data_IF_629562327895
#
_entry.id   IF_629562327895
#
_cell.length_a   1.000
_cell.length_b   1.000
_cell.length_c   1.000
_cell.angle_alpha   90.00
_cell.angle_beta   90.00
_cell.angle_gamma   90.00
#
_symmetry.space_group_name_H-M   'P 1'
#
loop_
_entity.id
_entity.type
_entity.pdbx_description
1 polymer ?
#
# COMPACT_ATOMS: atom_id res chain seq x y z
N UNK A 1 -26.94 -30.21 42.77
CA UNK A 1 -27.21 -31.02 40.91
C UNK A 1 -27.11 -30.53 40.13
N UNK A 2 -26.17 -29.39 40.06
CA UNK A 2 -26.22 -28.02 39.25
C UNK A 2 -24.85 -27.45 39.45
N UNK A 3 -23.25 -28.44 39.04
CA UNK A 3 -22.59 -27.95 38.72
C UNK A 3 -21.31 -28.47 37.93
N UNK A 4 -21.79 -29.21 36.82
CA UNK A 4 -20.93 -30.84 36.21
C UNK A 4 -21.03 -30.12 34.60
N UNK A 5 -21.39 -29.19 34.01
CA UNK A 5 -21.55 -29.27 32.69
C UNK A 5 -21.06 -27.92 32.04
N UNK A 6 -20.15 -27.26 32.77
CA UNK A 6 -19.35 -26.08 32.35
C UNK A 6 -17.81 -26.48 31.74
N UNK A 7 -17.31 -27.40 32.11
CA UNK A 7 -16.23 -28.23 31.69
C UNK A 7 -15.48 -29.08 30.72
N UNK A 8 -16.23 -29.06 29.36
CA UNK A 8 -15.90 -29.57 28.48
C UNK A 8 -16.05 -28.79 26.90
N UNK A 9 -15.08 -27.65 26.85
CA UNK A 9 -14.74 -27.30 25.37
C UNK A 9 -13.86 -26.49 24.93
N UNK A 10 -12.86 -26.71 25.87
CA UNK A 10 -11.35 -26.04 26.05
C UNK A 10 -10.03 -27.01 25.20
N UNK A 11 -10.92 -27.22 23.51
CA UNK A 11 -10.54 -27.45 22.10
C UNK A 11 -8.91 -27.25 22.28
N UNK A 12 -7.89 -27.55 22.54
CA UNK A 12 -6.57 -27.50 22.57
C UNK A 12 -6.75 -27.12 20.59
N UNK A 13 -6.41 -25.93 20.15
CA UNK A 13 -5.93 -25.98 18.77
C UNK A 13 -4.70 -25.92 18.63
N UNK A 14 -4.16 -26.76 18.18
CA UNK A 14 -3.05 -27.23 17.73
C UNK A 14 -2.22 -26.37 16.98
N UNK A 15 -0.92 -25.73 17.38
CA UNK A 15 -0.78 -24.57 16.48
C UNK A 15 -0.11 -25.61 15.57
N UNK A 16 -0.56 -25.80 14.57
CA UNK A 16 -0.24 -26.28 13.27
C UNK A 16 0.44 -25.09 12.69
N UNK A 17 1.50 -25.36 12.03
CA UNK A 17 1.94 -24.27 10.87
C UNK A 17 0.67 -24.80 9.64
N UNK A 18 -0.08 -23.52 9.40
CA UNK A 18 -1.24 -23.44 8.24
C UNK A 18 -0.55 -23.59 6.99
N UNK A 19 -0.07 -24.37 6.25
CA UNK A 19 0.50 -24.68 5.06
C UNK A 19 0.12 -23.83 4.16
N UNK A 20 -1.74 -23.82 4.17
CA UNK A 20 -2.37 -23.15 3.45
C UNK A 20 -2.37 -21.69 3.28
N UNK A 21 -2.40 -21.09 4.19
CA UNK A 21 -1.87 -19.52 4.55
C UNK A 21 -0.51 -19.04 3.96
N UNK A 22 0.51 -19.99 4.68
CA UNK A 22 1.89 -20.08 4.04
C UNK A 22 1.82 -19.67 2.34
N UNK A 23 1.29 -20.94 1.57
CA UNK A 23 1.03 -21.07 -0.03
C UNK A 23 0.42 -20.15 -0.25
N UNK A 24 -0.75 -19.64 0.37
CA UNK A 24 -1.35 -18.28 -0.40
C UNK A 24 -0.57 -17.10 -0.14
N UNK A 25 -0.04 -16.92 0.89
CA UNK A 25 1.21 -15.63 1.12
C UNK A 25 2.18 -15.92 -0.02
N UNK A 26 2.65 -17.15 -0.08
CA UNK A 26 3.77 -17.29 -0.85
C UNK A 26 3.18 -16.85 -2.78
N UNK A 27 2.14 -17.22 -2.98
CA UNK A 27 1.51 -17.10 -4.49
C UNK A 27 1.23 -15.93 -4.61
N UNK A 28 0.37 -15.13 -3.91
CA UNK A 28 0.18 -13.65 -3.98
C UNK A 28 1.82 -12.89 -3.91
N UNK A 29 2.06 -13.21 -3.06
CA UNK A 29 4.20 -12.53 -3.34
C UNK A 29 4.26 -12.82 -4.92
N UNK A 30 4.46 -13.73 -5.27
CA UNK A 30 5.19 -14.24 -6.46
C UNK A 30 4.31 -13.94 -7.42
N UNK A 31 2.72 -13.64 -7.38
CA UNK A 31 1.93 -13.12 -8.40
C UNK A 31 2.41 -11.23 -8.20
N UNK A 32 2.37 -10.73 -7.18
CA UNK A 32 2.77 -9.34 -7.24
C UNK A 32 3.91 -9.01 -8.08
N UNK A 33 5.17 -10.12 -7.56
CA UNK A 33 6.47 -9.63 -8.31
C UNK A 33 6.52 -9.86 -9.74
N UNK A 34 5.61 -10.73 -9.87
CA UNK A 34 5.60 -11.04 -11.69
C UNK A 34 4.83 -9.75 -12.79
N UNK A 35 3.92 -9.19 -11.70
CA UNK A 35 3.03 -8.12 -12.27
C UNK A 35 3.90 -6.76 -12.25
N UNK A 36 4.82 -6.60 -11.00
CA UNK A 36 5.73 -5.68 -11.02
C UNK A 36 6.62 -5.88 -12.24
N UNK A 37 7.33 -7.35 -12.16
CA UNK A 37 8.19 -7.55 -13.32
C UNK A 37 7.44 -6.89 -14.43
N UNK A 38 6.62 -7.47 -14.88
CA UNK A 38 6.13 -7.30 -16.36
C UNK A 38 6.14 -5.94 -16.49
N UNK A 39 5.51 -5.14 -15.50
CA UNK A 39 5.33 -3.44 -15.84
C UNK A 39 4.62 -3.31 -16.39
N UNK A 40 4.53 -2.19 -17.15
CA UNK A 40 3.50 -1.23 -18.27
C UNK A 40 1.70 -1.76 -17.97
N UNK A 41 0.86 -2.34 -19.05
CA UNK A 41 -0.49 -2.31 -18.75
C UNK A 41 -0.85 -3.46 -18.26
N UNK A 42 -0.19 -4.23 -18.06
CA UNK A 42 -0.01 -5.23 -16.95
C UNK A 42 -0.01 -5.23 -15.76
N UNK A 43 0.95 -4.68 -15.39
CA UNK A 43 0.90 -3.61 -13.54
C UNK A 43 -0.49 -2.66 -13.60
N UNK A 44 -0.63 -1.73 -14.27
CA UNK A 44 -1.93 -1.18 -14.60
C UNK A 44 -3.09 -1.86 -14.15
N UNK A 45 -3.26 -2.99 -15.19
CA UNK A 45 -4.33 -3.47 -14.78
C UNK A 45 -4.70 -4.69 -13.34
N UNK A 46 -3.75 -4.96 -13.16
CA UNK A 46 -3.79 -5.70 -11.95
C UNK A 46 -3.76 -4.60 -10.89
N UNK A 47 -3.20 -3.50 -10.82
CA UNK A 47 -3.13 -2.60 -9.62
C UNK A 47 -4.75 -2.04 -9.52
N UNK A 48 -5.45 -1.50 -10.88
CA UNK A 48 -6.82 -1.21 -11.40
C UNK A 48 -7.79 -2.03 -10.54
N UNK A 49 -7.37 -3.80 -10.84
CA UNK A 49 -8.26 -4.24 -9.84
C UNK A 49 -8.21 -4.46 -8.22
N UNK A 50 -7.32 -4.69 -7.88
CA UNK A 50 -7.08 -4.46 -6.15
C UNK A 50 -7.28 -3.01 -6.24
N UNK A 51 -7.10 -1.72 -6.77
CA UNK A 51 -8.11 -0.56 -6.27
C UNK A 51 -9.38 -1.02 -6.38
N UNK A 52 -9.99 -1.07 -7.53
CA UNK A 52 -11.74 -1.86 -7.66
C UNK A 52 -12.14 -2.37 -6.10
N UNK A 53 -11.43 -3.75 -5.98
CA UNK A 53 -11.77 -4.68 -4.65
C UNK A 53 -11.79 -3.80 -3.24
N UNK A 54 -10.60 -2.91 -2.95
CA UNK A 54 -10.38 -2.02 -1.90
C UNK A 54 -11.24 -1.34 -1.55
N UNK A 55 -11.42 -0.18 -2.68
CA UNK A 55 -12.40 0.65 -2.62
C UNK A 55 -13.86 0.06 -2.36
N UNK A 56 -14.59 -1.01 -2.94
CA UNK A 56 -15.87 -1.61 -2.81
C UNK A 56 -15.46 -1.93 -1.18
N UNK A 57 -14.97 -2.22 -0.80
CA UNK A 57 -14.33 -2.91 0.87
C UNK A 57 -14.40 -1.61 1.72
N UNK A 58 -13.90 -0.36 1.26
CA UNK A 58 -13.51 0.90 1.87
C UNK A 58 -15.17 1.63 1.60
N UNK A 59 -16.26 1.57 1.03
CA UNK A 59 -17.45 1.83 0.51
C UNK A 59 -18.44 1.38 1.42
N UNK A 60 -18.50 0.15 1.94
CA UNK A 60 -18.90 -0.93 2.71
C UNK A 60 -19.00 -0.98 4.24
N UNK A 61 -17.67 0.09 4.23
CA UNK A 61 -17.20 0.05 5.58
C UNK A 61 -18.07 1.69 6.05
N UNK A 62 -17.71 2.89 4.98
CA UNK A 62 -18.30 3.92 5.24
C UNK A 62 -20.41 3.20 5.52
N UNK A 63 -20.65 2.47 4.79
CA UNK A 63 -21.84 2.44 4.35
C UNK A 63 -22.62 1.65 5.97
N UNK A 64 -21.55 1.27 6.44
CA UNK A 64 -21.97 0.59 7.71
C UNK A 64 -22.08 1.93 8.88
N UNK A 65 -21.50 2.65 8.47
CA UNK A 65 -21.70 4.13 9.24
C UNK A 65 -22.84 5.12 8.85
N UNK A 66 -23.62 4.46 7.77
CA UNK A 66 -24.47 5.25 7.37
C UNK A 66 -24.23 6.51 6.06
N UNK A 67 -23.75 6.26 5.67
CA UNK A 67 -22.68 7.22 4.35
C UNK A 67 -23.36 6.11 3.31
N UNK A 68 -23.87 7.56 2.41
CA UNK A 68 -23.75 6.92 0.77
C UNK A 68 -23.04 7.87 0.01
N UNK A 69 -21.74 6.94 -0.04
CA UNK A 69 -20.52 7.75 -1.01
C UNK A 69 -20.83 7.91 -2.61
N UNK A 70 -20.43 7.82 -3.50
CA UNK A 70 -20.43 8.24 -4.98
C UNK A 70 -19.80 7.11 -5.58
N UNK A 71 -20.62 5.56 -5.03
CA UNK A 71 -18.91 4.58 -5.15
C UNK A 71 -18.88 4.45 -6.83
N UNK A 72 -19.86 4.62 -7.50
CA UNK A 72 -19.39 4.12 -9.20
C UNK A 72 -18.87 5.39 -9.77
N UNK A 73 -19.03 6.22 -9.17
CA UNK A 73 -18.17 7.82 -9.89
C UNK A 73 -17.38 7.35 -9.29
N UNK A 74 -16.56 7.15 -7.89
CA UNK A 74 -15.46 7.09 -7.65
C UNK A 74 -14.55 5.84 -8.10
N UNK A 75 -15.49 4.95 -8.32
CA UNK A 75 -14.78 3.85 -8.83
C UNK A 75 -13.77 4.16 -10.35
N UNK A 76 -15.23 4.85 -10.91
CA UNK A 76 -14.39 5.24 -12.71
C UNK A 76 -13.55 6.23 -13.09
N UNK A 77 -13.45 6.85 -11.61
CA UNK A 77 -12.13 7.85 -11.27
C UNK A 77 -11.18 7.46 -10.82
N UNK A 78 -11.03 6.25 -10.03
CA UNK A 78 -9.99 5.90 -10.04
C UNK A 78 -9.46 4.91 -11.11
N UNK A 79 -10.31 4.90 -12.05
CA UNK A 79 -9.80 3.70 -12.63
C UNK A 79 -9.07 4.32 -13.99
N UNK A 80 -10.02 5.76 -14.52
CA UNK A 80 -9.42 6.44 -15.14
C UNK A 80 -7.95 7.31 -14.85
N UNK A 81 -7.67 7.41 -13.01
CA UNK A 81 -6.88 8.45 -12.89
C UNK A 81 -5.47 7.32 -13.33
N UNK A 82 -5.67 5.71 -12.84
CA UNK A 82 -4.52 4.96 -12.98
C UNK A 82 -4.29 4.90 -14.80
N UNK A 83 -5.57 4.68 -15.28
CA UNK A 83 -5.15 4.69 -16.82
C UNK A 83 -4.54 5.86 -17.37
N UNK A 84 -4.80 6.77 -17.30
CA UNK A 84 -4.25 8.27 -17.31
C UNK A 84 -2.71 8.42 -17.46
N UNK A 85 -2.58 7.98 -16.22
CA UNK A 85 -1.16 7.55 -15.40
C UNK A 85 -0.38 7.19 -16.16
N UNK A 86 -0.62 5.76 -16.41
CA UNK A 86 0.31 4.82 -17.63
C UNK A 86 0.12 5.36 -19.11
N UNK A 87 -0.80 5.79 -19.11
CA UNK A 87 -0.71 6.39 -21.11
C UNK A 87 0.34 7.67 -21.09
N UNK A 88 0.18 8.11 -19.84
CA UNK A 88 1.22 9.74 -20.08
C UNK A 88 2.38 9.03 -19.32
N UNK A 89 2.69 8.28 -18.75
CA UNK A 89 4.18 7.22 -18.44
C UNK A 89 4.75 7.10 -20.28
N UNK A 90 3.43 5.98 -20.59
CA UNK A 90 3.98 5.68 -22.04
C UNK A 90 3.88 6.88 -23.35
N UNK A 91 3.65 7.93 -23.03
CA UNK A 91 3.77 9.15 -24.22
C UNK A 91 2.98 9.19 -24.60
N UNK A 92 1.93 8.56 -24.52
CA UNK A 92 0.60 8.74 -25.23
C UNK A 92 -0.32 9.97 -24.82
N UNK A 93 -0.14 10.23 -24.10
CA UNK A 93 -0.74 11.22 -23.63
C UNK A 93 -0.13 12.55 -22.76
N UNK A 94 -0.18 14.09 -22.89
CA UNK A 94 0.06 14.72 -21.72
C UNK A 94 0.76 15.03 -20.79
N UNK A 95 1.57 14.53 -19.87
CA UNK A 95 2.07 14.45 -18.31
C UNK A 95 1.30 14.94 -17.43
N UNK A 96 0.32 16.37 -17.97
CA UNK A 96 -0.52 17.08 -16.84
C UNK A 96 -2.11 16.27 -16.89
N UNK A 97 -2.07 15.56 -17.89
CA UNK A 97 -3.70 14.93 -18.01
C UNK A 97 -3.91 14.25 -16.96
N UNK A 98 -3.04 13.42 -16.09
CA UNK A 98 -3.00 12.54 -14.52
C UNK A 98 -3.52 13.30 -13.20
N UNK A 99 -2.87 14.77 -13.17
CA UNK A 99 -2.97 15.66 -12.24
C UNK A 99 -4.55 16.30 -12.39
N UNK A 100 -4.62 16.52 -13.84
CA UNK A 100 -6.14 16.94 -14.14
C UNK A 100 -6.98 16.27 -14.18
N UNK A 101 -7.34 14.99 -14.08
CA UNK A 101 -8.03 13.85 -13.65
C UNK A 101 -8.77 13.87 -12.26
N UNK A 102 -7.73 14.22 -11.07
CA UNK A 102 -8.24 14.33 -9.37
C UNK A 102 -8.90 15.70 -9.50
N UNK A 103 -9.10 16.24 -9.69
CA UNK A 103 -9.84 17.63 -9.48
C UNK A 103 -11.29 17.66 -10.08
N UNK A 104 -11.17 17.16 -11.37
CA UNK A 104 -12.53 16.86 -12.28
C UNK A 104 -13.18 16.08 -11.39
N UNK A 105 -12.43 14.29 -11.21
CA UNK A 105 -12.96 13.33 -10.19
C UNK A 105 -13.95 14.06 -9.37
N UNK A 106 -13.03 14.87 -8.27
CA UNK A 106 -13.85 15.95 -7.11
C UNK A 106 -15.02 16.08 -8.11
N UNK A 107 -14.71 17.47 -8.49
CA UNK A 107 -15.79 17.95 -9.02
C UNK A 107 -17.15 17.27 -10.16
N UNK A 108 -16.57 15.89 -10.60
CA UNK A 108 -18.15 15.14 -10.89
C UNK A 108 -18.41 14.40 -9.82
N UNK A 109 -17.59 13.79 -8.83
CA UNK A 109 -18.39 12.76 -7.34
C UNK A 109 -19.53 14.11 -6.62
N UNK A 110 -19.06 15.38 -6.52
CA UNK A 110 -19.64 16.61 -5.76
C UNK A 110 -20.87 16.59 -6.46
N UNK A 111 -20.65 16.74 -8.29
CA UNK A 111 -22.29 17.24 -9.22
C UNK A 111 -22.79 15.27 -9.03
N UNK A 112 -22.25 14.44 -9.30
CA UNK A 112 -23.09 13.33 -8.95
C UNK A 112 -24.02 13.19 -7.60
N UNK A 113 -23.21 13.57 -6.36
CA UNK A 113 -24.25 13.47 -5.02
C UNK A 113 -25.36 14.39 -5.30
N UNK A 114 -24.80 15.90 -5.88
CA UNK A 114 -25.91 16.87 -5.99
C UNK A 114 -27.01 16.42 -6.92
N UNK A 115 -27.32 15.80 -7.94
CA UNK A 115 -27.91 14.82 -8.76
C UNK A 115 -28.78 13.92 -8.41
N UNK A 116 -28.40 13.37 -6.91
CA UNK A 116 -29.70 12.49 -6.23
C UNK A 116 -30.90 13.01 -5.49
N UNK A 117 -31.90 11.88 -5.81
CA UNK A 117 -33.09 12.32 -5.05
C UNK A 117 -33.15 12.72 -3.52
N UNK A 118 -32.33 11.86 -3.38
CA UNK A 118 -31.96 12.82 -1.46
C UNK A 118 -30.14 13.08 -2.06
N UNK A 119 -30.12 14.58 -2.06
CA UNK A 119 -29.03 15.35 -1.79
C UNK A 119 -27.77 14.92 -0.71
N UNK A 120 -26.34 14.52 -1.37
CA UNK A 120 -25.61 14.36 -0.68
C UNK A 120 -25.18 14.76 0.43
N UNK A 121 -24.59 14.01 1.74
CA UNK A 121 -23.98 14.72 2.98
C UNK A 121 -22.50 15.45 2.77
N UNK A 122 -21.83 16.29 3.77
CA UNK A 122 -20.81 16.47 3.56
C UNK A 122 -20.25 15.16 4.47
N UNK A 123 -20.37 14.23 5.06
CA UNK A 123 -19.65 12.81 5.35
C UNK A 123 -19.87 12.13 3.92
N UNK A 124 -20.83 12.30 2.96
CA UNK A 124 -21.19 11.15 1.53
C UNK A 124 -19.80 12.26 0.79
N UNK A 125 -19.53 13.10 0.61
CA UNK A 125 -18.67 14.02 -0.15
C UNK A 125 -17.00 13.37 1.05
N UNK A 126 -16.91 13.36 1.78
CA UNK A 126 -15.59 13.04 2.45
C UNK A 126 -15.11 11.99 2.05
N UNK A 127 -16.43 10.58 2.38
CA UNK A 127 -15.93 9.75 2.25
C UNK A 127 -15.54 9.06 0.67
N UNK A 128 -16.40 9.63 -0.42
CA UNK A 128 -16.20 9.18 -1.96
C UNK A 128 -14.80 10.47 -2.45
N UNK A 129 -14.27 11.33 -1.42
CA UNK A 129 -12.98 12.05 -1.92
C UNK A 129 -11.38 11.37 -1.23
N UNK A 130 -12.45 10.79 0.15
CA UNK A 130 -11.34 10.28 0.54
C UNK A 130 -10.75 8.76 -0.16
N UNK A 131 -11.46 8.03 -0.19
CA UNK A 131 -11.89 6.92 -1.52
C UNK A 131 -10.81 6.91 -3.17
N UNK A 132 -11.32 8.09 -3.26
CA UNK A 132 -10.81 8.66 -4.73
C UNK A 132 -8.99 8.80 -4.41
N UNK A 133 -8.84 9.87 -2.97
CA UNK A 133 -7.34 10.12 -2.42
C UNK A 133 -6.54 9.10 -2.20
N UNK A 134 -7.05 8.33 -1.42
CA UNK A 134 -6.52 6.64 -0.90
C UNK A 134 -6.22 5.53 -1.43
N UNK A 135 -7.18 5.68 -2.51
CA UNK A 135 -7.05 4.36 -3.28
C UNK A 135 -7.15 4.18 -4.43
N UNK A 136 -7.15 5.74 -4.89
CA UNK A 136 -7.16 6.29 -6.43
C UNK A 136 -5.89 6.84 -6.54
N UNK A 137 -5.59 7.64 -6.33
CA UNK A 137 -4.38 8.99 -6.12
C UNK A 137 -2.93 8.21 -5.32
N UNK A 138 -3.21 7.92 -4.13
CA UNK A 138 -2.04 7.29 -3.92
C UNK A 138 -1.31 6.12 -4.32
N UNK A 139 -1.90 5.11 -4.73
CA UNK A 139 -1.67 3.58 -5.61
C UNK A 139 -1.16 3.84 -7.13
N UNK A 140 -1.62 5.26 -7.56
CA UNK A 140 -1.25 5.68 -9.09
C UNK A 140 0.18 5.90 -9.19
N UNK A 141 0.97 6.28 -7.63
CA UNK A 141 2.08 6.24 -7.70
C UNK A 141 2.89 5.22 -7.90
N UNK A 142 2.69 4.09 -7.51
CA UNK A 142 2.97 2.46 -7.99
C UNK A 142 3.83 2.55 -9.69
N UNK A 143 2.49 3.50 -10.61
CA UNK A 143 2.69 3.48 -12.13
C UNK A 143 3.58 4.00 -12.21
N UNK A 144 3.86 5.54 -11.77
CA UNK A 144 5.21 6.44 -11.62
C UNK A 144 6.18 6.11 -11.11
N UNK A 145 6.68 5.65 -9.98
CA UNK A 145 7.50 4.61 -9.49
C UNK A 145 8.21 4.03 -10.57
N UNK A 146 7.33 3.01 -11.43
CA UNK A 146 7.39 1.88 -11.73
C UNK A 146 7.74 2.15 -13.42
N UNK A 147 7.87 3.37 -13.86
CA UNK A 147 8.27 4.34 -15.04
C UNK A 147 9.43 5.53 -14.90
N UNK A 148 10.04 5.41 -13.67
CA UNK A 148 11.40 5.97 -13.60
C UNK A 148 11.90 5.47 -14.02
N UNK A 149 13.05 6.76 -15.27
CA UNK A 149 14.01 6.38 -15.82
C UNK A 149 15.42 7.42 -15.57
N UNK A 150 15.02 8.46 -14.60
CA UNK A 150 15.91 9.17 -14.29
C UNK A 150 16.66 9.14 -13.23
N UNK A 151 16.88 7.84 -13.04
CA UNK A 151 17.85 7.29 -11.55
C UNK A 151 18.95 6.39 -12.67
N UNK A 152 20.23 6.93 -11.80
CA UNK A 152 21.35 5.61 -12.69
C UNK A 152 21.51 4.87 -11.49
N UNK A 153 20.91 3.42 -12.28
CA UNK A 153 21.37 2.27 -11.73
C UNK A 153 23.09 1.48 -11.89
N UNK A 154 23.46 1.80 -12.97
CA UNK A 154 24.68 1.71 -13.68
C UNK A 154 25.36 0.39 -13.05
N UNK A 155 25.58 1.01 -11.51
CA UNK A 155 26.55 -0.09 -11.15
C UNK A 155 26.31 -2.00 -10.50
N UNK A 156 25.02 -1.72 -10.34
CA UNK A 156 24.39 -3.14 -10.03
C UNK A 156 24.38 -3.47 -11.68
N UNK A 157 24.19 -2.93 -12.45
CA UNK A 157 23.89 -4.16 -13.44
C UNK A 157 25.27 -4.29 -14.18
N UNK A 158 26.02 -3.29 -13.81
CA UNK A 158 27.70 -3.64 -14.35
C UNK A 158 28.08 -5.06 -13.68
N UNK A 159 27.66 -4.97 -12.16
CA UNK A 159 28.24 -6.19 -11.57
C UNK A 159 27.69 -7.70 -11.87
N UNK A 160 26.57 -7.35 -12.40
CA UNK A 160 25.95 -8.72 -12.97
C UNK A 160 25.71 -9.36 -14.10
N UNK A 161 26.77 -8.63 -15.05
CA UNK A 161 26.59 -9.02 -16.66
C UNK A 161 25.35 -9.21 -17.02
N UNK A 162 24.45 -9.00 -16.83
CA UNK A 162 22.95 -8.82 -17.18
C UNK A 162 22.77 -8.48 -18.55
N UNK A 163 22.14 -8.64 -19.65
CA UNK A 163 21.67 -8.05 -20.25
C UNK A 163 20.64 -6.70 -20.06
N UNK A 164 21.38 -6.09 -20.15
CA UNK A 164 20.19 -4.45 -20.08
C UNK A 164 18.88 -4.53 -20.10
N UNK A 165 18.44 -5.01 -21.07
CA UNK A 165 16.88 -4.55 -21.29
C UNK A 165 15.62 -4.79 -20.22
N UNK A 166 15.95 -5.58 -19.14
CA UNK A 166 14.99 -5.76 -18.40
C UNK A 166 14.88 -5.71 -16.94
N UNK A 167 15.97 -4.72 -16.66
CA UNK A 167 16.50 -4.17 -15.25
C UNK A 167 16.38 -2.71 -15.49
N UNK A 168 14.94 -2.46 -15.48
CA UNK A 168 14.96 -0.54 -15.82
C UNK A 168 15.18 -0.07 -14.29
N UNK A 169 15.80 1.07 -13.78
CA UNK A 169 15.64 2.03 -12.55
C UNK A 169 14.31 2.00 -11.90
N UNK A 170 13.14 1.81 -12.68
CA UNK A 170 11.57 1.90 -12.08
C UNK A 170 11.51 0.58 -11.20
N UNK A 171 12.24 -0.33 -12.15
CA UNK A 171 11.73 -2.07 -11.57
C UNK A 171 12.06 -1.82 -10.29
N UNK A 172 13.73 -1.38 -10.57
CA UNK A 172 14.42 -1.88 -8.98
C UNK A 172 14.46 -0.80 -7.78
N UNK A 173 13.98 0.55 -8.20
CA UNK A 173 13.16 0.95 -7.43
C UNK A 173 11.99 0.71 -6.61
N UNK A 174 11.00 0.30 -7.09
CA UNK A 174 9.57 -0.54 -6.99
C UNK A 174 10.01 -1.47 -6.49
N UNK A 175 10.85 -2.72 -6.59
CA UNK A 175 11.38 -3.22 -5.98
C UNK A 175 11.51 -3.61 -4.40
N UNK A 176 12.65 -2.30 -4.42
CA UNK A 176 13.60 -1.64 -3.60
C UNK A 176 12.06 -1.22 -2.43
N UNK A 177 11.20 -0.59 -2.50
CA UNK A 177 10.06 0.06 -2.04
C UNK A 177 9.10 -0.86 -1.26
N UNK A 178 9.04 -2.11 -1.91
CA UNK A 178 7.86 -3.34 -1.71
C UNK A 178 8.89 -3.99 -0.68
N UNK A 179 10.12 -4.00 -1.15
CA UNK A 179 11.14 -4.93 0.05
C UNK A 179 11.57 -4.04 1.65
N UNK A 180 11.38 -2.65 1.68
CA UNK A 180 11.27 -1.80 2.36
C UNK A 180 10.39 -1.81 3.55
N UNK A 181 8.53 -1.76 2.77
CA UNK A 181 7.47 -2.29 3.44
C UNK A 181 7.87 -3.53 3.85
N UNK A 182 7.73 -4.86 3.58
CA UNK A 182 8.14 -6.04 3.74
C UNK A 182 9.37 -6.14 5.08
N UNK A 183 10.49 -5.48 5.03
CA UNK A 183 11.14 -5.27 5.74
C UNK A 183 10.78 -4.93 7.01
N UNK A 184 9.88 -4.31 6.96
CA UNK A 184 9.19 -2.85 8.28
C UNK A 184 7.89 -4.12 9.05
N UNK A 185 7.43 -4.80 7.97
CA UNK A 185 6.18 -5.73 8.40
C UNK A 185 6.82 -6.86 9.28
N UNK A 186 7.77 -7.53 8.45
CA UNK A 186 8.38 -8.44 9.73
C UNK A 186 9.41 -8.31 10.76
N UNK A 187 10.02 -7.03 10.62
CA UNK A 187 10.66 -6.45 12.02
C UNK A 187 9.97 -6.32 12.86
N UNK A 188 8.80 -5.67 12.33
CA UNK A 188 8.06 -5.09 13.54
C UNK A 188 7.22 -6.33 13.74
N UNK A 189 6.77 -7.58 13.26
CA UNK A 189 6.05 -8.37 14.29
C UNK A 189 7.12 -9.65 14.53
N UNK A 190 8.72 -9.84 14.41
CA UNK A 190 9.28 -10.56 14.89
C UNK A 190 9.94 -9.96 16.07
N UNK A 191 10.13 -8.26 15.97
CA UNK A 191 10.71 -7.71 17.16
C UNK A 191 9.25 -7.41 17.96
N UNK A 192 8.24 -7.39 17.72
CA UNK A 192 7.19 -6.99 18.85
C UNK A 192 6.63 -8.22 19.59
N UNK A 193 7.15 -9.32 18.75
CA UNK A 193 6.95 -10.77 19.54
C UNK A 193 7.41 -10.93 20.15
N UNK A 194 9.06 -10.84 20.22
CA UNK A 194 9.91 -11.10 21.40
C UNK A 194 9.97 -10.40 22.47
N UNK A 195 10.10 -9.03 22.10
CA UNK A 195 10.15 -8.07 23.28
C UNK A 195 9.83 -6.88 23.62
N UNK A 196 8.11 -6.92 22.72
CA UNK A 196 7.18 -5.69 22.70
C UNK A 196 6.55 -6.05 24.10
N UNK A 197 6.17 -4.82 24.63
CA UNK A 197 6.03 -4.92 26.06
C UNK A 197 4.71 -3.63 26.16
N UNK A 198 4.80 -2.50 25.22
CA UNK A 198 3.87 -1.41 25.50
C UNK A 198 3.33 -1.32 24.45
N UNK A 199 2.38 -0.99 24.51
CA UNK A 199 1.25 -1.26 23.26
C UNK A 199 1.52 0.18 22.42
N UNK A 200 1.49 -0.05 20.81
CA UNK A 200 1.52 1.52 20.08
C UNK A 200 0.25 2.08 20.49
N UNK A 201 -0.39 1.55 19.91
CA UNK A 201 -1.92 2.16 19.89
C UNK A 201 -3.29 1.79 20.73
N UNK A 202 -4.16 2.42 21.20
CA UNK A 202 -5.67 1.77 21.69
C UNK A 202 -6.64 1.26 20.34
N UNK A 203 -6.06 1.21 19.27
CA UNK A 203 -7.01 1.20 18.25
C UNK A 203 -6.05 -0.21 17.38
N UNK A 204 -5.12 -0.97 17.83
CA UNK A 204 -4.60 -1.42 17.01
C UNK A 204 -3.36 -2.35 18.49
N UNK A 205 -4.35 -2.96 19.66
CA UNK A 205 -3.41 -3.00 20.86
C UNK A 205 -2.44 -4.30 20.93
N UNK A 206 -2.35 -4.91 19.54
CA UNK A 206 -1.45 -6.20 19.26
C UNK A 206 0.14 -5.46 18.61
N UNK A 207 -0.21 -4.54 18.17
CA UNK A 207 1.27 -3.46 17.68
C UNK A 207 2.00 -2.81 18.93
N UNK A 208 3.21 -3.06 18.93
CA UNK A 208 4.11 -2.68 20.13
C UNK A 208 5.00 -2.10 19.39
N UNK A 209 5.21 -0.44 20.27
CA UNK A 209 6.44 0.32 20.42
C UNK A 209 7.63 -0.13 20.08
N UNK A 210 7.95 -1.35 20.46
CA UNK A 210 9.40 -1.94 20.53
C UNK A 210 9.23 -2.56 18.85
N UNK A 211 8.43 -3.13 18.97
CA UNK A 211 8.06 -3.57 17.29
C UNK A 211 8.30 -2.47 16.13
N UNK A 212 7.36 -1.64 15.94
CA UNK A 212 7.63 -0.24 15.47
C UNK A 212 9.01 0.35 15.12
N UNK A 213 9.40 0.40 16.48
CA UNK A 213 11.12 0.86 16.24
C UNK A 213 11.99 -0.50 15.47
N UNK A 214 11.60 -1.74 15.51
CA UNK A 214 12.47 -2.62 14.96
C UNK A 214 12.09 -3.13 13.57
N UNK A 215 11.19 -2.97 13.53
CA UNK A 215 10.54 -2.42 11.74
C UNK A 215 11.46 -1.70 11.53
N UNK A 216 11.14 -0.44 11.96
CA UNK A 216 12.26 0.92 11.26
C UNK A 216 13.15 0.59 11.45
N UNK A 217 13.83 0.01 12.11
CA UNK A 217 15.42 -0.17 11.73
C UNK A 217 15.68 -1.42 10.54
N UNK A 218 14.94 -2.44 11.03
CA UNK A 218 15.15 -3.29 9.03
C UNK A 218 14.80 -2.44 8.15
N UNK A 219 13.72 -1.79 7.97
CA UNK A 219 13.37 -0.71 6.88
C UNK A 219 14.77 0.00 6.31
N UNK A 220 15.15 0.72 7.53
CA UNK A 220 16.50 1.12 7.25
C UNK A 220 17.44 0.81 6.75
N UNK A 221 17.70 -0.47 7.07
CA UNK A 221 18.99 -1.06 6.71
C UNK A 221 18.72 -1.94 5.67
N UNK A 222 17.46 -2.17 4.81
CA UNK A 222 17.32 -2.60 3.61
C UNK A 222 17.16 -1.42 2.66
N UNK A 223 16.78 -0.55 2.56
CA UNK A 223 16.91 0.94 2.09
C UNK A 223 18.51 1.58 1.60
N UNK A 224 19.33 1.37 2.96
CA UNK A 224 20.55 1.37 2.65
C UNK A 224 21.20 0.44 1.83
N UNK A 225 21.16 -0.89 1.83
CA UNK A 225 21.55 -1.82 0.85
C UNK A 225 21.29 -1.39 -0.24
N UNK A 226 20.18 -1.01 -0.23
CA UNK A 226 19.60 -1.00 -2.07
C UNK A 226 20.10 0.05 -2.41
N UNK A 227 20.05 1.16 -1.65
CA UNK A 227 20.53 2.35 -2.20
C UNK A 227 22.17 2.24 -2.71
N UNK A 228 23.01 1.34 -1.41
CA UNK A 228 24.53 0.95 -1.70
C UNK A 228 24.30 0.29 -2.97
N UNK A 229 23.75 -0.86 -3.22
CA UNK A 229 23.72 -1.67 -4.41
C UNK A 229 23.31 -0.79 -5.90
N UNK A 230 22.14 0.28 -5.50
CA UNK A 230 22.34 0.68 -6.99
C UNK A 230 23.20 1.91 -7.19
N UNK A 231 24.29 1.91 -6.92
CA UNK A 231 25.65 3.08 -6.10
C UNK A 231 24.80 4.59 -5.94
N UNK A 232 23.73 4.84 -5.24
CA UNK A 232 23.44 5.93 -4.82
C UNK A 232 24.64 6.61 -3.91
N UNK A 233 24.93 8.17 -4.47
CA UNK A 233 25.61 8.92 -3.63
C UNK A 233 25.19 9.02 -2.00
N UNK A 234 26.17 9.17 -0.95
CA UNK A 234 25.81 8.79 0.22
C UNK A 234 24.47 7.85 0.49
N UNK A 235 24.46 6.67 -0.48
CA UNK A 235 23.71 5.45 0.08
C UNK A 235 23.21 5.24 1.40
N UNK A 236 24.05 5.22 2.56
CA UNK A 236 23.40 4.79 3.73
C UNK A 236 22.47 5.71 4.32
N UNK A 237 23.10 7.48 3.89
CA UNK A 237 22.48 8.61 4.45
C UNK A 237 20.64 8.57 3.61
N UNK A 238 20.97 8.38 2.04
CA UNK A 238 19.55 8.55 1.17
C UNK A 238 18.69 7.74 1.34
N UNK A 239 19.37 6.15 1.11
CA UNK A 239 18.80 5.04 1.44
C UNK A 239 18.38 4.85 2.63
N UNK A 240 19.08 5.17 3.81
CA UNK A 240 18.35 4.89 5.23
C UNK A 240 16.92 6.15 5.63
N UNK A 241 17.45 7.29 4.97
CA UNK A 241 15.41 8.11 5.42
C UNK A 241 14.85 7.62 4.36
N UNK A 242 15.30 7.14 3.20
CA UNK A 242 14.36 6.40 2.27
C UNK A 242 13.34 5.05 3.11
N UNK A 243 14.11 4.73 3.94
CA UNK A 243 14.15 3.09 4.32
C UNK A 243 13.07 3.61 5.84
N UNK A 244 13.46 4.88 6.20
CA UNK A 244 12.70 5.41 7.68
C UNK A 244 10.74 5.89 7.23
N UNK A 245 11.14 6.67 6.18
CA UNK A 245 9.92 7.36 5.56
C UNK A 245 9.16 6.42 5.35
N UNK A 246 9.72 5.14 5.01
CA UNK A 246 8.87 3.75 4.24
C UNK A 246 7.90 3.01 5.54
N UNK A 247 8.79 3.05 6.82
CA UNK A 247 8.48 2.13 7.48
C UNK A 247 7.80 2.70 8.43
N UNK A 248 7.75 4.51 8.33
CA UNK A 248 7.06 5.54 8.93
C UNK A 248 4.90 5.24 8.35
N UNK A 249 5.19 5.55 6.88
CA UNK A 249 3.96 5.85 6.32
C UNK A 249 3.40 4.60 6.25
N UNK A 250 4.08 3.28 6.05
CA UNK A 250 3.84 1.83 6.17
C UNK A 250 2.79 1.99 7.72
N UNK A 251 3.32 2.03 8.63
CA UNK A 251 2.82 1.82 10.04
C UNK A 251 1.23 3.01 9.81
N UNK A 252 1.45 4.29 9.29
CA UNK A 252 0.57 4.90 9.17
C UNK A 252 -0.93 4.39 8.54
N UNK A 253 -0.43 3.51 7.08
CA UNK A 253 -1.45 3.20 6.37
C UNK A 253 -2.14 1.89 6.98
N UNK A 254 -1.48 1.17 7.83
CA UNK A 254 -1.86 -0.23 8.57
C UNK A 254 -2.44 0.77 9.48
N UNK A 255 -2.23 1.65 10.58
CA UNK A 255 -3.32 1.96 11.44
C UNK A 255 -4.65 2.90 11.07
N UNK A 256 -4.42 3.24 9.93
CA UNK A 256 -5.40 3.96 9.01
C UNK A 256 -6.06 3.35 8.71
N UNK A 257 -6.09 2.10 8.19
CA UNK A 257 -7.13 1.40 8.00
C UNK A 257 -7.89 0.63 9.11
N UNK A 258 -6.69 0.21 9.86
CA UNK A 258 -7.07 -0.58 11.42
C UNK A 258 -8.34 0.86 12.14
N UNK A 259 -7.86 2.10 12.07
CA UNK A 259 -8.98 2.66 12.71
C UNK A 259 -10.12 3.26 11.91
N UNK A 260 -10.47 3.30 10.44
CA UNK A 260 -11.37 3.09 9.81
C UNK A 260 -12.38 1.59 10.20
N UNK A 261 -11.85 0.45 10.19
CA UNK A 261 -12.41 -0.89 10.54
C UNK A 261 -13.37 -0.85 12.02
N UNK A 262 -12.52 -0.16 13.02
CA UNK A 262 -12.73 0.40 14.16
C UNK A 262 -14.22 1.33 14.48
N UNK A 263 -13.96 1.67 13.56
CA UNK A 263 -15.10 2.85 13.70
C UNK A 263 -16.43 2.41 12.97
N UNK A 264 -16.12 1.32 11.22
CA UNK A 264 -17.00 0.81 11.38
C UNK A 264 -17.57 -0.02 12.22
N UNK A 265 -17.19 -0.72 13.48
CA UNK A 265 -17.86 -1.99 14.50
C UNK A 265 -17.16 -3.01 13.99
N UNK A 266 -15.89 -3.09 12.64
CA UNK A 266 -15.66 -4.32 12.15
C UNK A 266 -14.52 -5.10 12.70
N UNK A 267 -13.88 -6.28 12.35
CA UNK A 267 -12.16 -6.52 12.68
C UNK A 267 -11.86 -6.62 11.08
N UNK A 268 -12.31 -7.23 9.96
CA UNK A 268 -11.66 -7.56 8.88
C UNK A 268 -12.63 -6.88 7.57
N UNK A 269 -11.70 -5.83 7.08
CA UNK A 269 -12.19 -4.80 5.66
C UNK A 269 -13.14 -5.65 4.71
N UNK A 270 -13.01 -6.58 4.27
CA UNK A 270 -14.21 -8.07 3.80
C UNK A 270 -13.65 -9.54 3.54
N UNK A 271 -14.11 -10.28 2.86
CA UNK A 271 -13.88 -11.55 2.43
C UNK A 271 -13.54 -11.96 1.18
N UNK A 272 -12.93 -11.24 0.44
CA UNK A 272 -12.74 -11.35 -1.03
C UNK A 272 -11.61 -11.90 -1.03
N UNK A 273 -10.55 -12.85 0.22
CA UNK A 273 -9.70 -13.67 -0.13
C UNK A 273 -9.85 -14.38 1.34
N UNK A 274 -10.74 -15.80 0.74
CA UNK A 274 -11.09 -16.65 1.33
C UNK A 274 -9.55 -17.29 2.65
N UNK A 275 -10.06 -16.99 3.51
CA UNK A 275 -9.36 -17.50 5.34
C UNK A 275 -8.47 -16.30 5.24
N UNK A 276 -8.21 -15.06 4.81
CA UNK A 276 -7.20 -14.35 4.57
C UNK A 276 -7.62 -12.73 5.37
N UNK A 277 -9.03 -12.09 5.18
CA UNK A 277 -9.93 -11.22 5.37
C UNK A 277 -10.02 -10.51 4.10
N UNK A 278 -10.10 -9.51 3.77
CA UNK A 278 -10.17 -8.20 2.35
C UNK A 278 -8.73 -8.03 1.85
N UNK A 279 -8.96 -7.54 0.58
CA UNK A 279 -7.83 -6.74 -0.52
C UNK A 279 -7.34 -5.66 0.46
N UNK A 280 -8.40 -4.81 1.49
CA UNK A 280 -7.57 -3.75 2.24
C UNK A 280 -6.57 -3.80 2.84
N UNK A 281 -7.02 -5.21 3.65
CA UNK A 281 -6.18 -5.40 5.26
C UNK A 281 -4.77 -6.14 4.88
N UNK A 282 -4.46 -6.26 3.46
CA UNK A 282 -3.42 -6.67 2.34
C UNK A 282 -2.51 -5.41 1.90
N UNK A 283 -3.34 -4.52 1.55
CA UNK A 283 -2.22 -3.06 0.79
C UNK A 283 -2.28 -2.23 2.06
N UNK A 284 -2.63 -2.29 2.67
CA UNK A 284 -2.85 -0.79 3.63
C UNK A 284 -1.34 -0.27 4.34
N UNK A 285 -0.34 -1.08 4.52
CA UNK A 285 0.65 -0.86 4.41
C UNK A 285 1.25 0.12 2.95
N UNK A 286 0.86 -0.37 2.09
CA UNK A 286 1.36 -0.11 0.67
C UNK A 286 0.61 1.10 -0.25
N UNK A 287 -0.08 1.39 0.41
CA UNK A 287 -1.59 2.69 -0.02
C UNK A 287 -0.70 4.20 -0.09
N UNK A 288 0.25 4.28 1.34
CA UNK A 288 1.21 5.49 1.13
C UNK A 288 2.80 5.70 0.68
N UNK A 289 3.01 4.71 0.86
CA UNK A 289 4.31 4.13 0.32
C UNK A 289 4.59 4.79 -1.21
N UNK A 290 4.00 4.34 -1.73
CA UNK A 290 4.47 4.62 -3.31
C UNK A 290 4.46 6.12 -3.26
N UNK A 291 3.68 6.86 -2.86
CA UNK A 291 3.50 8.49 -3.24
C UNK A 291 4.98 9.24 -2.70
N UNK A 292 5.18 8.43 -1.28
CA UNK A 292 6.62 9.00 -0.48
C UNK A 292 7.71 8.84 -1.23
N UNK A 293 7.66 7.33 -1.39
CA UNK A 293 8.89 7.02 -2.33
C UNK A 293 9.33 7.87 -3.39
N UNK A 294 8.05 8.03 -4.41
CA UNK A 294 7.78 9.18 -5.12
C UNK A 294 8.65 10.65 -4.83
N UNK A 295 8.05 11.11 -4.06
CA UNK A 295 8.39 12.53 -3.72
C UNK A 295 9.71 12.57 -3.23
N UNK A 296 10.08 11.88 -2.23
CA UNK A 296 11.18 11.41 -1.69
C UNK A 296 12.47 11.73 -2.53
N UNK A 297 11.69 10.31 -3.32
CA UNK A 297 13.31 10.52 -4.40
C UNK A 297 13.23 11.97 -5.65
N UNK A 298 12.01 12.46 -5.85
CA UNK A 298 12.09 13.54 -6.47
C UNK A 298 12.89 15.10 -6.17
N UNK A 299 12.54 15.13 -5.06
CA UNK A 299 12.54 16.30 -3.87
C UNK A 299 14.20 16.29 -3.20
N UNK A 300 14.45 14.56 -2.16
CA UNK A 300 14.84 14.80 -0.86
C UNK A 300 16.45 14.26 -1.86
N UNK A 301 16.54 13.24 -2.99
CA UNK A 301 17.54 13.08 -3.12
C UNK A 301 18.41 13.69 -4.20
N UNK A 302 17.86 14.46 -5.15
CA UNK A 302 18.61 15.22 -5.51
C UNK A 302 19.14 16.42 -5.18
N UNK A 303 18.90 16.77 -3.89
CA UNK A 303 20.00 17.93 -2.44
C UNK A 303 20.76 16.98 -1.74
N UNK A 304 20.59 15.61 -1.79
CA UNK A 304 22.05 15.03 -0.95
C UNK A 304 22.72 14.45 -2.17
N UNK A 305 22.44 14.19 -3.33
CA UNK A 305 23.14 13.67 -4.65
C UNK A 305 24.43 14.76 -4.50
N UNK A 306 24.28 15.65 -4.65
CA UNK A 306 25.00 17.48 -4.98
C UNK A 306 25.84 17.53 -3.69
#
# INVERSE_FOLDING_TARGET
MISDVARSSQGKTSKGFDRKRLLSGLLAGAFGLLVVGLGGWWFTLALGVIVHLGLLEFFRMAQFKGMRPATKTTLVACQLLLFSTQWANSGGLPALLPDAVLPLSGAAICGWLLLQPKTGSIADIAASIFGLFYLGFLPSHWLRLRNLTDFDVAPILQHLSIDNSWLSSGLLITLAACLMVVASDIGSYMIGRQIGRHPLSPISPSKTIEGAIGGALCSVFVGALMASLMGWTLAWLSGGLLGALVAFFALVGDLTESMMKRDAGIKDSGDALPGHGGILDRIDSYLFTPAVVYYALILMIPLIAN
#
